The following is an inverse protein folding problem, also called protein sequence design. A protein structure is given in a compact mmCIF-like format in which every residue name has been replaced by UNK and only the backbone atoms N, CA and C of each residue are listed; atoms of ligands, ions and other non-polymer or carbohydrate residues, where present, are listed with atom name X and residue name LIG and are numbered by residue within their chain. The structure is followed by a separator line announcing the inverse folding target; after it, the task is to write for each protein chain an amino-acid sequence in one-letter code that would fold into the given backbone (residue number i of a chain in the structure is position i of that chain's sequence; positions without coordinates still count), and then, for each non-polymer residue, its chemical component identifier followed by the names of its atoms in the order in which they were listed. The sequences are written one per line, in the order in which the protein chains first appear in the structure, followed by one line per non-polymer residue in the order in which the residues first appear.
data_IF_030141795823
#
_entry.id   IF_030141795823
#
_cell.length_a   1.000
_cell.length_b   1.000
_cell.length_c   1.000
_cell.angle_alpha   90.00
_cell.angle_beta   90.00
_cell.angle_gamma   90.00
#
_symmetry.space_group_name_H-M   'P 1'
#
loop_
_entity.id
_entity.type
_entity.pdbx_description
1 polymer ?
#
# COMPACT_ATOMS: atom_id res chain seq x y z
N UNK A 1 30.83 -25.78 -7.04
CA UNK A 1 29.56 -26.54 -7.22
C UNK A 1 28.57 -26.09 -7.57
N UNK A 2 28.15 -25.65 -8.72
CA UNK A 2 27.90 -26.56 -10.00
C UNK A 2 26.95 -26.14 -10.24
N UNK A 3 26.68 -25.38 -11.85
CA UNK A 3 24.99 -24.76 -12.28
C UNK A 3 24.51 -26.29 -12.64
N UNK A 4 23.12 -26.51 -11.79
CA UNK A 4 22.33 -27.19 -12.03
C UNK A 4 21.08 -26.23 -12.29
N UNK A 5 20.28 -27.15 -13.62
CA UNK A 5 18.77 -26.53 -13.78
C UNK A 5 18.37 -25.22 -14.29
N UNK A 6 18.94 -25.30 -15.64
CA UNK A 6 17.91 -24.91 -16.62
C UNK A 6 16.65 -25.46 -16.98
N UNK A 7 15.38 -24.68 -16.67
CA UNK A 7 13.97 -25.44 -17.23
C UNK A 7 13.33 -26.02 -16.19
N UNK A 8 13.23 -25.13 -14.73
CA UNK A 8 11.84 -25.23 -14.01
C UNK A 8 11.56 -24.34 -14.49
N UNK A 9 10.28 -24.32 -14.65
CA UNK A 9 8.94 -23.08 -15.04
C UNK A 9 9.33 -22.67 -13.31
N UNK A 10 9.89 -21.55 -13.80
CA UNK A 10 9.46 -20.66 -12.37
C UNK A 10 8.45 -20.64 -11.64
N UNK A 11 7.91 -20.78 -10.51
CA UNK A 11 6.38 -20.75 -10.02
C UNK A 11 6.37 -19.47 -9.71
N UNK A 12 5.31 -19.16 -10.41
CA UNK A 12 5.26 -17.46 -10.09
C UNK A 12 3.77 -17.89 -8.88
N UNK A 13 3.85 -16.92 -8.05
CA UNK A 13 2.94 -16.79 -6.89
C UNK A 13 2.31 -15.54 -6.93
N UNK A 14 0.47 -15.74 -6.59
CA UNK A 14 -0.08 -14.62 -6.92
C UNK A 14 0.01 -13.78 -5.47
N UNK A 15 0.63 -14.59 -4.29
CA UNK A 15 1.28 -13.73 -3.00
C UNK A 15 1.46 -12.37 -3.46
N UNK A 16 1.69 -11.18 -2.59
CA UNK A 16 1.68 -10.52 -2.47
C UNK A 16 1.86 -9.44 -1.37
N UNK A 17 2.91 -8.05 -1.26
CA UNK A 17 2.29 -7.58 0.04
C UNK A 17 3.03 -6.19 -0.24
N UNK A 18 2.87 -5.79 0.90
CA UNK A 18 2.98 -4.01 1.30
C UNK A 18 3.78 -3.94 2.49
N UNK A 19 4.94 -3.13 2.46
CA UNK A 19 5.90 -2.66 3.48
C UNK A 19 4.76 -2.40 4.18
N UNK A 20 5.39 -1.81 5.79
CA UNK A 20 4.74 -1.36 6.83
C UNK A 20 5.52 -0.48 7.52
N UNK A 21 5.05 0.15 8.64
CA UNK A 21 5.73 0.76 9.72
C UNK A 21 5.75 -0.33 10.71
N UNK A 22 7.39 -0.72 11.18
CA UNK A 22 8.02 -2.12 11.94
C UNK A 22 6.97 -3.19 11.40
N UNK A 23 6.85 -3.37 10.10
CA UNK A 23 6.54 -4.36 9.70
C UNK A 23 6.25 -5.01 8.05
N UNK A 24 5.27 -5.67 7.27
CA UNK A 24 5.16 -5.97 6.04
C UNK A 24 3.67 -6.95 6.27
N UNK A 25 2.68 -6.26 5.21
CA UNK A 25 1.38 -7.03 4.74
C UNK A 25 1.66 -8.01 3.77
N UNK A 26 0.94 -9.61 4.21
CA UNK A 26 1.21 -9.73 2.95
C UNK A 26 -0.40 -10.67 3.11
N UNK A 27 -0.58 -10.71 1.04
CA UNK A 27 -1.97 -11.13 0.80
C UNK A 27 -1.80 -12.36 0.04
N UNK A 28 -2.24 -13.65 0.53
CA UNK A 28 -2.14 -14.60 -0.33
C UNK A 28 -3.65 -14.59 -0.94
N UNK A 29 -3.52 -16.06 -1.61
CA UNK A 29 -5.23 -16.25 -2.44
C UNK A 29 -6.30 -16.37 -1.14
N UNK A 30 -6.55 -16.95 -0.25
CA UNK A 30 -7.23 -16.60 0.62
C UNK A 30 -7.29 -15.99 1.84
N UNK A 31 -6.19 -16.41 2.22
CA UNK A 31 -5.46 -15.37 3.59
C UNK A 31 -5.00 -13.85 3.46
N UNK A 32 -4.89 -12.90 4.53
CA UNK A 32 -4.28 -11.68 4.58
C UNK A 32 -3.72 -11.93 6.07
N UNK A 33 -1.99 -11.44 5.77
CA UNK A 33 -1.87 -11.51 7.18
C UNK A 33 -0.94 -10.22 7.44
N UNK A 34 -0.79 -9.75 8.65
CA UNK A 34 0.33 -8.58 8.85
C UNK A 34 1.03 -8.40 9.90
N UNK A 35 2.49 -9.14 10.00
CA UNK A 35 3.32 -9.27 10.58
C UNK A 35 4.08 -7.76 11.04
N UNK A 36 3.88 -7.64 12.32
CA UNK A 36 5.03 -6.40 12.77
C UNK A 36 5.57 -6.33 13.90
N UNK A 37 7.05 -5.75 14.28
CA UNK A 37 7.79 -5.72 15.02
C UNK A 37 7.35 -4.79 16.11
N UNK A 38 6.76 -5.43 17.66
CA UNK A 38 6.33 -4.27 18.07
C UNK A 38 7.88 -3.47 19.21
N UNK A 39 7.49 -2.59 19.57
CA UNK A 39 9.01 -2.05 20.91
C UNK A 39 9.46 -3.02 21.68
N UNK A 40 8.94 -3.96 21.84
CA UNK A 40 9.75 -5.11 23.12
C UNK A 40 10.79 -5.87 22.00
N UNK A 41 10.40 -6.05 20.53
CA UNK A 41 11.07 -6.76 19.79
C UNK A 41 10.32 -7.67 19.16
N UNK A 42 9.38 -8.40 19.90
CA UNK A 42 8.71 -9.41 19.59
C UNK A 42 7.58 -9.53 18.16
N UNK A 43 7.17 -9.81 17.76
CA UNK A 43 6.29 -9.97 16.25
C UNK A 43 4.74 -10.18 16.50
N UNK A 44 4.10 -9.35 16.31
CA UNK A 44 2.69 -9.11 15.95
C UNK A 44 2.16 -10.00 15.34
N UNK A 45 1.40 -11.08 14.78
CA UNK A 45 1.00 -11.66 13.53
C UNK A 45 -1.11 -11.42 14.26
N UNK A 46 -1.58 -10.02 13.06
CA UNK A 46 -2.39 -10.22 12.56
C UNK A 46 -3.24 -10.87 11.24
N UNK A 47 -4.17 -11.40 11.61
CA UNK A 47 -5.26 -11.71 9.91
C UNK A 47 -5.93 -10.10 10.00
N UNK A 48 -6.10 -10.23 8.74
CA UNK A 48 -7.01 -9.34 8.14
C UNK A 48 -8.07 -9.56 7.89
N UNK A 49 -9.34 -8.79 7.48
CA UNK A 49 -10.66 -9.97 7.13
C UNK A 49 -10.75 -9.30 5.63
N UNK A 50 -10.47 -10.70 4.87
CA UNK A 50 -10.63 -11.07 3.66
C UNK A 50 -12.10 -9.94 2.62
N UNK A 51 -12.42 -8.88 2.11
CA UNK A 51 -13.24 -8.31 1.39
C UNK A 51 -13.92 -9.84 0.45
N UNK A 52 -15.41 -9.92 0.07
CA UNK A 52 -15.48 -10.36 -0.92
C UNK A 52 -15.32 -10.09 -2.16
N UNK A 53 -14.50 -10.41 -2.94
CA UNK A 53 -14.03 -10.01 -4.59
C UNK A 53 -15.56 -9.87 -5.28
N UNK A 54 -16.03 -8.72 -5.64
CA UNK A 54 -16.84 -8.43 -6.21
C UNK A 54 -16.62 -8.56 -8.13
N UNK A 55 -17.90 -8.37 -8.40
CA UNK A 55 -18.09 -8.82 -10.16
C UNK A 55 -17.36 -7.85 -11.08
N UNK A 56 -17.11 -6.42 -9.94
CA UNK A 56 -16.17 -5.64 -10.69
C UNK A 56 -14.62 -5.52 -10.62
N UNK A 57 -14.22 -6.53 -10.25
CA UNK A 57 -12.80 -7.26 -9.55
C UNK A 57 -12.72 -8.30 -11.04
N UNK A 58 -13.30 -8.63 -11.45
CA UNK A 58 -13.04 -9.41 -13.13
C UNK A 58 -13.32 -8.96 -13.98
N UNK A 59 -13.88 -7.86 -14.43
CA UNK A 59 -14.63 -7.40 -15.52
C UNK A 59 -12.94 -6.33 -16.16
N UNK A 60 -12.52 -6.60 -17.40
CA UNK A 60 -11.07 -6.33 -17.57
C UNK A 60 -11.49 -4.58 -17.65
N UNK A 61 -10.52 -3.50 -17.49
CA UNK A 61 -10.19 -2.43 -17.54
C UNK A 61 -11.01 -1.93 -15.78
N UNK A 62 -11.92 -2.60 -15.50
CA UNK A 62 -12.81 -1.92 -14.22
C UNK A 62 -11.98 -2.18 -13.04
N UNK A 63 -11.65 -3.89 -13.10
CA UNK A 63 -11.03 -4.26 -12.16
C UNK A 63 -9.66 -3.66 -11.82
N UNK A 64 -8.86 -2.83 -12.75
CA UNK A 64 -7.46 -2.25 -12.02
C UNK A 64 -7.80 -1.21 -11.05
N UNK A 65 -8.58 -0.30 -11.39
CA UNK A 65 -9.30 1.29 -10.54
C UNK A 65 -9.55 0.48 -9.11
N UNK A 66 -10.67 -0.67 -9.01
CA UNK A 66 -11.08 -1.09 -8.35
C UNK A 66 -10.29 -2.22 -7.02
N UNK A 67 -9.59 -2.65 -7.87
CA UNK A 67 -8.62 -3.30 -6.88
C UNK A 67 -7.42 -2.39 -6.28
N UNK A 68 -7.07 -1.82 -7.04
CA UNK A 68 -6.00 -0.38 -6.48
C UNK A 68 -6.46 0.23 -5.56
N UNK A 69 -8.40 0.95 -5.71
CA UNK A 69 -8.96 1.47 -4.25
C UNK A 69 -8.68 0.66 -3.47
N UNK A 70 -9.26 -0.74 -3.57
CA UNK A 70 -9.74 -2.32 -2.43
C UNK A 70 -7.96 -2.09 -1.38
N UNK A 71 -6.97 -1.75 -2.35
CA UNK A 71 -5.79 -2.42 -1.70
C UNK A 71 -5.32 -0.40 -0.97
N UNK A 72 -5.39 0.50 -1.40
CA UNK A 72 -5.04 1.70 -1.26
C UNK A 72 -5.98 2.29 0.46
N UNK A 73 -7.07 1.29 0.74
CA UNK A 73 -8.12 1.13 2.05
C UNK A 73 -7.31 0.26 2.74
N UNK A 74 -7.12 -0.50 2.57
CA UNK A 74 -6.41 -1.55 3.26
C UNK A 74 -5.06 -1.51 3.64
N UNK A 75 -4.45 -1.01 2.92
CA UNK A 75 -3.04 -0.39 3.18
C UNK A 75 -3.03 0.74 3.85
N UNK A 76 -3.58 1.49 4.20
CA UNK A 76 -3.64 2.71 4.82
C UNK A 76 -4.42 2.18 6.37
N UNK A 77 -5.33 1.00 6.28
CA UNK A 77 -5.51 0.37 7.51
C UNK A 77 -4.02 -0.15 8.11
N UNK A 78 -3.80 -1.26 7.11
CA UNK A 78 -2.32 -1.78 8.29
C UNK A 78 -1.46 -0.96 8.75
N UNK A 79 -1.27 -0.06 7.38
CA UNK A 79 -0.04 1.45 8.08
C UNK A 79 -0.65 1.60 9.39
N UNK A 80 -2.40 2.94 9.50
CA UNK A 80 -2.22 2.88 10.66
C UNK A 80 -2.57 1.89 12.28
N UNK A 81 -2.96 0.82 11.78
CA UNK A 81 -2.65 -0.15 12.78
C UNK A 81 -1.13 -0.71 13.07
N UNK A 82 -0.02 -0.76 12.50
CA UNK A 82 1.29 -1.26 12.37
C UNK A 82 1.82 0.15 12.97
N UNK A 83 1.57 1.40 13.02
CA UNK A 83 2.16 2.05 13.56
C UNK A 83 1.63 2.04 14.78
N UNK A 84 0.18 1.83 15.11
CA UNK A 84 -0.19 1.88 16.61
C UNK A 84 0.56 0.36 17.49
N UNK A 85 0.81 -0.87 16.88
CA UNK A 85 1.77 -1.92 17.50
C UNK A 85 2.87 -1.16 17.94
N UNK A 86 3.58 -0.46 16.47
CA UNK A 86 5.04 -0.10 16.98
C UNK A 86 5.41 0.68 18.28
N UNK A 87 4.29 1.78 18.35
CA UNK A 87 4.33 2.87 19.41
C UNK A 87 3.88 2.12 20.72
N UNK A 88 3.02 1.33 20.61
CA UNK A 88 2.19 0.52 21.78
C UNK A 88 3.73 0.17 23.16
N UNK A 89 3.77 1.02 24.10
CA UNK A 89 4.60 0.84 25.00
C UNK A 89 3.53 0.72 26.30
N UNK A 90 3.16 -0.58 26.76
CA UNK A 90 2.49 -1.10 27.90
C UNK A 90 0.85 -0.47 27.67
N UNK A 91 -0.30 -1.70 27.39
CA UNK A 91 -0.27 -2.67 29.05
C UNK A 91 -0.61 -4.10 28.38
N UNK A 92 -0.15 -5.08 28.68
CA UNK A 92 -0.25 -6.69 28.75
C UNK A 92 -1.31 -6.41 29.77
N UNK A 93 -2.97 -6.14 29.40
CA UNK A 93 -4.15 -6.66 30.30
C UNK A 93 -5.30 -6.37 29.45
N UNK A 94 -5.40 -7.59 29.00
CA UNK A 94 -7.27 -7.27 28.45
C UNK A 94 -8.39 -6.36 28.50
N UNK A 95 -8.56 -5.33 27.42
CA UNK A 95 -9.64 -4.89 27.35
C UNK A 95 -10.72 -5.52 26.30
N UNK A 96 -11.10 -6.38 26.81
CA UNK A 96 -12.13 -7.33 25.82
C UNK A 96 -13.68 -6.38 27.06
N UNK A 97 -14.15 -5.43 26.31
CA UNK A 97 -15.82 -4.99 26.79
C UNK A 97 -16.17 -4.30 25.26
N UNK A 98 -17.51 -4.99 25.17
CA UNK A 98 -18.28 -5.89 25.61
C UNK A 98 -19.40 -6.42 24.77
N UNK A 99 -20.08 -7.16 25.45
CA UNK A 99 -21.55 -7.90 25.39
C UNK A 99 -21.72 -9.50 24.60
N UNK A 100 -22.03 -10.39 25.27
CA UNK A 100 -23.10 -10.19 26.55
C UNK A 100 -22.59 -11.98 27.15
N UNK A 101 -23.25 -12.03 27.92
CA UNK A 101 -22.87 -13.50 28.81
C UNK A 101 -24.09 -14.29 28.41
N UNK A 102 -23.49 -15.65 28.58
CA UNK A 102 -24.47 -16.48 29.59
C UNK A 102 -23.35 -18.11 29.79
N UNK A 103 -23.40 -18.44 30.81
CA UNK A 103 -22.98 -20.01 31.39
C UNK A 103 -23.19 -21.28 31.15
N UNK A 104 -22.13 -22.30 31.20
CA UNK A 104 -21.93 -23.17 32.18
C UNK A 104 -20.75 -23.67 31.59
N UNK A 105 -20.46 -24.64 32.55
CA UNK A 105 -19.29 -25.53 32.98
C UNK A 105 -19.23 -26.76 32.10
N UNK A 106 -17.77 -26.98 31.73
CA UNK A 106 -17.26 -28.30 32.31
C UNK A 106 -15.89 -28.91 31.83
N UNK A 107 -15.52 -29.45 32.12
CA UNK A 107 -13.13 -29.90 32.43
C UNK A 107 -13.60 -30.55 31.59
N UNK A 108 -12.10 -30.64 31.05
CA UNK A 108 -11.46 -32.24 30.75
C UNK A 108 -9.62 -31.60 30.14
N UNK A 109 -9.02 -32.29 30.66
CA UNK A 109 -7.36 -32.12 30.51
C UNK A 109 -7.20 -33.00 29.67
N UNK A 110 -6.02 -32.43 28.49
CA UNK A 110 -4.57 -33.17 28.13
C UNK A 110 -3.67 -32.53 27.43
N UNK A 111 -2.48 -32.45 28.03
CA UNK A 111 -1.35 -32.13 28.16
C UNK A 111 -0.36 -32.04 27.06
N UNK A 112 0.40 -31.37 26.34
CA UNK A 112 1.67 -31.29 26.42
C UNK A 112 1.71 -31.21 24.52
N UNK A 113 2.71 -30.50 24.22
CA UNK A 113 3.63 -30.66 23.30
C UNK A 113 4.17 -29.00 23.06
N UNK A 114 6.28 -29.11 22.75
CA UNK A 114 6.83 -28.13 22.79
C UNK A 114 7.12 -26.52 22.69
N UNK A 115 7.52 -25.39 23.17
CA UNK A 115 7.33 -24.35 23.25
C UNK A 115 8.37 -23.57 22.16
N UNK A 116 7.69 -23.03 21.38
CA UNK A 116 8.20 -21.61 20.71
C UNK A 116 6.88 -20.60 20.93
N UNK A 117 7.58 -19.63 21.99
CA UNK A 117 5.99 -18.30 22.40
C UNK A 117 5.65 -17.50 20.45
N UNK A 118 4.88 -18.21 20.16
CA UNK A 118 3.94 -17.61 19.20
C UNK A 118 2.71 -16.95 19.59
N UNK A 119 2.21 -15.86 19.81
CA UNK A 119 1.26 -15.28 20.20
C UNK A 119 0.34 -15.47 18.69
N UNK A 120 -0.88 -16.87 18.62
CA UNK A 120 -1.39 -17.16 17.71
C UNK A 120 -3.44 -16.66 18.23
N UNK A 121 -3.60 -15.65 17.66
CA UNK A 121 -5.05 -15.05 17.42
C UNK A 121 -5.79 -16.56 16.57
N UNK A 122 -6.45 -17.71 17.20
CA UNK A 122 -7.25 -18.39 16.28
C UNK A 122 -8.87 -18.10 16.30
N UNK A 123 -9.08 -18.08 15.01
CA UNK A 123 -10.39 -18.68 14.67
C UNK A 123 -10.43 -19.78 13.86
N UNK A 124 -11.41 -21.01 14.61
CA UNK A 124 -12.05 -22.08 13.29
C UNK A 124 -13.50 -21.44 12.86
N UNK A 125 -13.62 -21.66 11.30
CA UNK A 125 -14.34 -21.81 10.86
C UNK A 125 -15.49 -23.10 11.05
N UNK A 126 -17.11 -22.53 11.00
CA UNK A 126 -17.55 -23.80 10.76
C UNK A 126 -19.26 -23.31 9.85
N UNK A 127 -19.69 -24.04 9.12
CA UNK A 127 -20.30 -24.14 8.03
C UNK A 127 -21.75 -24.38 8.87
N UNK A 128 -22.74 -24.13 7.83
CA UNK A 128 -24.23 -24.20 8.03
C UNK A 128 -25.05 -23.41 7.36
N UNK A 129 -25.51 -23.28 5.61
CA UNK A 129 -27.40 -23.14 5.56
C UNK A 129 -27.74 -21.86 5.25
N UNK A 130 -28.46 -22.04 4.08
CA UNK A 130 -29.13 -21.25 3.96
C UNK A 130 -30.37 -20.45 4.26
N UNK A 131 -30.72 -19.52 3.96
CA UNK A 131 -31.97 -19.22 3.95
C UNK A 131 -32.60 -17.71 2.97
N UNK A 132 -33.48 -17.42 2.66
CA UNK A 132 -33.66 -16.28 1.61
C UNK A 132 -34.08 -14.94 2.31
N UNK A 133 -34.08 -13.85 0.90
CA UNK A 133 -34.94 -12.96 0.50
C UNK A 133 -35.19 -12.02 1.73
N UNK A 134 -34.43 -10.38 1.01
CA UNK A 134 -35.10 -9.08 0.70
C UNK A 134 -34.20 -8.37 0.11
N UNK A 135 -34.43 -7.64 -0.65
CA UNK A 135 -34.35 -6.26 -1.47
C UNK A 135 -34.30 -5.28 -0.42
N UNK A 136 -34.37 -4.10 -0.61
CA UNK A 136 -34.69 -2.60 -0.45
C UNK A 136 -33.71 -1.50 -0.95
N UNK A 137 -33.84 -0.52 -1.34
CA UNK A 137 -32.83 0.58 -1.66
C UNK A 137 -32.58 1.74 -0.58
N UNK A 138 -31.62 2.14 -0.61
CA UNK A 138 -31.20 3.45 -0.58
C UNK A 138 -31.96 4.99 0.18
N UNK A 139 -31.80 5.67 0.92
CA UNK A 139 -31.80 7.16 0.19
C UNK A 139 -30.89 8.00 2.02
N UNK A 140 -30.58 9.56 1.69
CA UNK A 140 -29.92 10.37 2.38
C UNK A 140 -30.80 10.78 3.62
N UNK A 141 -29.82 11.84 4.62
CA UNK A 141 -29.89 13.28 4.92
C UNK A 141 -30.38 13.80 6.37
N UNK A 142 -29.78 14.45 6.92
CA UNK A 142 -29.61 15.57 7.86
C UNK A 142 -29.39 15.10 9.41
N UNK A 143 -28.15 16.08 9.91
CA UNK A 143 -27.79 17.48 9.74
C UNK A 143 -28.64 18.33 10.68
N UNK A 144 -27.57 19.27 12.05
CA UNK A 144 -28.44 20.23 12.85
C UNK A 144 -29.40 20.09 14.06
N UNK A 145 -28.78 20.63 14.96
CA UNK A 145 -28.00 21.93 15.86
C UNK A 145 -27.97 21.46 17.39
N UNK A 146 -26.71 22.35 17.55
CA UNK A 146 -26.98 23.43 18.94
C UNK A 146 -26.22 23.28 20.05
N UNK A 147 -26.03 24.26 20.77
CA UNK A 147 -25.72 25.70 20.55
C UNK A 147 -24.20 26.41 21.30
N UNK A 148 -23.45 27.87 21.16
CA UNK A 148 -22.87 28.58 21.91
C UNK A 148 -23.13 28.99 23.10
N UNK A 149 -21.83 28.80 23.99
CA UNK A 149 -21.91 30.49 24.24
C UNK A 149 -20.56 30.38 25.05
N UNK A 150 -19.83 31.36 24.39
CA UNK A 150 -18.88 32.63 25.23
C UNK A 150 -18.93 32.74 26.68
N UNK A 151 -18.17 33.20 27.33
CA UNK A 151 -16.62 34.01 27.22
C UNK A 151 -16.27 34.68 29.17
N UNK A 152 -14.78 34.23 29.16
CA UNK A 152 -13.98 35.27 30.23
C UNK A 152 -12.83 34.68 30.88
N UNK A 153 -11.69 35.14 30.46
CA UNK A 153 -10.55 34.84 31.59
C UNK A 153 -9.90 35.64 32.75
N UNK A 154 -9.42 34.89 33.27
CA UNK A 154 -8.40 35.30 34.01
C UNK A 154 -8.27 35.48 35.80
N UNK A 155 -7.21 34.21 36.30
CA UNK A 155 -6.05 34.53 36.84
C UNK A 155 -5.11 33.45 37.27
N UNK A 156 -3.79 33.99 37.34
CA UNK A 156 -2.68 32.57 37.33
C UNK A 156 -2.61 32.79 39.60
N UNK A 157 -2.61 31.32 39.34
CA UNK A 157 -1.19 30.18 40.04
C UNK A 157 -1.41 29.28 40.25
N UNK A 158 -0.24 28.64 40.32
CA UNK A 158 -0.07 27.62 41.14
C UNK A 158 -0.68 26.00 40.75
N UNK A 159 0.19 25.15 39.91
CA UNK A 159 0.81 23.83 40.71
C UNK A 159 -0.10 22.53 40.37
N UNK A 160 0.51 21.62 39.36
CA UNK A 160 0.55 20.18 39.88
C UNK A 160 -1.04 19.66 40.32
N UNK A 161 -1.90 19.11 39.64
CA UNK A 161 -2.43 18.36 38.70
C UNK A 161 -3.42 18.23 37.78
N UNK A 162 -3.64 17.25 36.89
CA UNK A 162 -4.81 16.99 35.48
C UNK A 162 -4.13 17.54 34.64
N UNK A 163 -3.51 16.37 33.67
CA UNK A 163 -3.62 16.55 32.60
C UNK A 163 -3.82 14.90 32.20
N UNK A 164 -5.21 14.58 32.69
CA UNK A 164 -5.54 12.95 32.03
C UNK A 164 -6.98 13.49 31.74
N UNK A 165 -6.87 14.47 31.10
CA UNK A 165 -8.81 14.45 30.02
C UNK A 165 -8.86 15.18 28.79
N UNK A 166 -7.63 16.06 28.17
CA UNK A 166 -8.08 16.79 26.75
C UNK A 166 -7.49 15.88 25.59
N UNK A 167 -6.86 14.73 25.64
CA UNK A 167 -6.73 14.22 24.00
C UNK A 167 -7.15 13.88 23.18
N UNK A 168 -8.49 13.36 23.49
CA UNK A 168 -9.77 12.22 22.71
C UNK A 168 -9.86 13.51 21.16
N UNK A 169 -9.92 14.76 21.46
CA UNK A 169 -11.23 15.36 20.63
C UNK A 169 -10.37 16.34 19.96
N UNK A 170 -9.27 17.04 19.61
CA UNK A 170 -7.90 17.38 18.92
C UNK A 170 -7.32 16.54 18.07
N UNK A 171 -6.98 15.24 18.31
CA UNK A 171 -6.34 14.15 17.29
C UNK A 171 -7.18 14.00 16.11
N UNK A 172 -7.95 13.89 16.06
CA UNK A 172 -9.07 13.67 14.33
C UNK A 172 -8.78 14.75 13.56
N UNK A 173 -9.29 15.93 14.46
CA UNK A 173 -8.67 17.16 13.73
C UNK A 173 -7.63 17.40 13.32
N UNK A 174 -6.65 17.62 13.91
CA UNK A 174 -5.52 17.95 13.11
C UNK A 174 -4.96 16.46 11.96
N UNK A 175 -5.29 15.32 12.61
CA UNK A 175 -5.11 13.98 11.40
C UNK A 175 -5.89 14.59 9.81
N UNK A 176 -7.29 15.04 9.91
CA UNK A 176 -7.98 15.47 8.66
C UNK A 176 -7.20 16.51 8.01
N UNK A 177 -6.90 17.50 8.99
CA UNK A 177 -6.21 18.92 8.08
C UNK A 177 -4.80 18.28 7.32
N UNK A 178 -3.72 17.71 8.42
CA UNK A 178 -2.52 16.97 7.90
C UNK A 178 -2.87 16.03 6.50
N UNK A 179 -4.02 15.67 6.58
CA UNK A 179 -4.01 14.57 5.22
C UNK A 179 -4.45 15.64 4.14
N UNK A 180 -5.41 16.46 4.21
CA UNK A 180 -6.38 17.46 3.31
C UNK A 180 -4.98 18.62 2.61
N UNK A 181 -3.81 18.62 3.95
CA UNK A 181 -2.68 19.73 3.29
C UNK A 181 -1.66 18.54 2.49
N UNK A 182 -1.85 17.35 2.69
CA UNK A 182 -0.92 16.68 2.05
C UNK A 182 -1.46 16.36 0.67
N UNK A 183 -2.66 15.91 0.61
CA UNK A 183 -3.64 15.74 -0.89
C UNK A 183 -3.10 16.93 -1.63
N UNK A 184 -3.62 18.06 -1.13
CA UNK A 184 -3.29 19.65 -1.61
C UNK A 184 -1.59 19.93 -2.22
N UNK A 185 -0.69 19.42 -1.60
CA UNK A 185 0.30 19.36 -1.88
C UNK A 185 0.99 18.51 -2.96
N UNK A 186 0.60 17.46 -3.01
CA UNK A 186 0.89 16.47 -3.83
C UNK A 186 0.08 17.00 -5.33
N UNK A 187 -1.24 17.29 -5.32
CA UNK A 187 -1.55 18.09 -6.45
C UNK A 187 -0.76 19.37 -7.27
N UNK A 188 -0.40 20.28 -6.05
CA UNK A 188 0.79 21.40 -6.66
C UNK A 188 1.49 20.84 -7.12
N UNK A 189 2.35 19.67 -6.81
CA UNK A 189 3.93 19.22 -7.06
C UNK A 189 3.41 18.43 -8.17
N UNK A 190 2.60 17.58 -7.93
CA UNK A 190 2.46 16.34 -9.30
C UNK A 190 1.69 16.64 -10.47
N UNK A 191 0.66 17.93 -10.34
CA UNK A 191 -0.12 17.91 -11.34
C UNK A 191 -0.14 19.32 -11.78
N UNK A 192 0.12 20.66 -10.70
CA UNK A 192 0.23 22.03 -11.54
C UNK A 192 1.83 22.59 -11.56
N UNK A 193 2.32 22.07 -10.85
CA UNK A 193 3.76 22.70 -10.83
C UNK A 193 4.67 22.30 -12.50
N UNK A 194 4.82 20.97 -12.55
CA UNK A 194 4.87 20.68 -14.23
C UNK A 194 4.45 21.53 -15.08
N UNK A 195 3.34 21.62 -15.13
CA UNK A 195 2.67 22.71 -16.20
C UNK A 195 3.16 24.50 -15.86
N UNK A 196 3.55 24.67 -14.50
CA UNK A 196 4.23 26.00 -14.39
C UNK A 196 5.68 26.24 -15.07
N UNK A 197 6.08 25.08 -14.74
CA UNK A 197 7.87 25.33 -15.35
C UNK A 197 7.54 25.16 -16.82
N UNK A 198 7.02 25.03 -17.60
CA UNK A 198 6.70 24.72 -18.98
C UNK A 198 6.28 25.71 -19.59
N UNK A 199 5.21 26.30 -18.51
CA UNK A 199 4.73 28.24 -19.23
C UNK A 199 5.07 28.80 -19.17
N UNK A 200 6.25 28.76 -18.10
CA UNK A 200 7.34 30.11 -17.64
C UNK A 200 8.44 29.84 -18.56
N UNK A 201 8.79 28.71 -18.78
CA UNK A 201 10.07 28.81 -20.23
C UNK A 201 8.95 28.96 -21.28
N UNK A 202 8.31 28.67 -21.90
CA UNK A 202 7.29 29.70 -23.02
C UNK A 202 7.44 31.21 -22.61
N UNK A 203 7.54 31.86 -21.62
CA UNK A 203 6.95 33.04 -21.87
C UNK A 203 8.34 33.84 -21.74
N UNK A 204 9.47 32.98 -21.72
CA UNK A 204 11.07 33.07 -21.27
C UNK A 204 11.49 33.39 -22.31
N UNK A 205 11.22 31.91 -23.13
CA UNK A 205 12.14 31.74 -24.59
C UNK A 205 10.80 32.50 -26.25
N UNK A 206 9.62 32.56 -25.52
CA UNK A 206 8.55 33.33 -26.65
C UNK A 206 8.42 32.43 -27.62
N UNK A 207 8.46 31.47 -26.86
CA UNK A 207 7.76 30.04 -27.95
C UNK A 207 6.41 30.22 -28.44
N UNK A 208 6.15 30.45 -29.87
CA UNK A 208 5.04 30.65 -30.49
C UNK A 208 4.34 29.12 -30.89
N UNK A 209 2.87 28.74 -30.67
CA UNK A 209 2.31 27.95 -30.78
C UNK A 209 1.79 27.09 -31.51
N UNK A 210 2.05 28.54 -32.64
CA UNK A 210 1.86 28.31 -34.42
C UNK A 210 1.48 26.72 -34.96
N UNK A 211 3.16 25.88 -34.53
CA UNK A 211 3.24 24.50 -35.10
C UNK A 211 2.57 23.69 -34.24
N UNK A 212 1.80 22.64 -34.46
CA UNK A 212 1.16 21.03 -33.78
C UNK A 212 2.29 20.48 -33.47
N UNK A 213 3.54 20.56 -34.01
CA UNK A 213 4.90 19.65 -33.32
C UNK A 213 5.32 20.41 -32.48
N UNK A 214 5.42 21.76 -31.87
CA UNK A 214 5.88 22.48 -30.76
C UNK A 214 5.37 22.08 -30.02
N UNK A 215 3.82 22.28 -29.90
CA UNK A 215 2.83 21.78 -29.13
C UNK A 215 3.09 20.42 -28.41
N UNK A 216 3.53 19.32 -29.27
CA UNK A 216 3.80 17.82 -29.00
C UNK A 216 4.85 18.01 -28.10
N UNK A 217 5.81 18.45 -28.66
CA UNK A 217 7.18 18.53 -28.00
C UNK A 217 7.20 19.16 -26.48
N UNK A 218 6.25 20.11 -26.29
CA UNK A 218 5.97 20.70 -24.99
C UNK A 218 5.25 20.20 -24.13
N UNK A 219 4.60 19.41 -24.79
CA UNK A 219 3.41 17.87 -23.93
C UNK A 219 4.57 17.21 -23.36
N UNK A 220 5.46 16.61 -24.45
CA UNK A 220 6.16 15.96 -23.81
C UNK A 220 6.96 15.86 -22.34
N UNK A 221 7.82 17.56 -22.76
CA UNK A 221 8.60 18.11 -22.17
C UNK A 221 8.09 18.28 -20.72
N UNK A 222 6.97 18.58 -20.41
CA UNK A 222 5.96 18.49 -18.97
C UNK A 222 6.20 16.85 -18.57
N UNK A 223 5.89 16.05 -19.52
CA UNK A 223 6.21 15.02 -19.11
C UNK A 223 7.60 14.09 -18.17
N UNK A 224 8.67 14.61 -19.01
CA UNK A 224 10.25 14.42 -18.41
C UNK A 224 9.96 15.46 -17.48
N UNK A 225 9.55 16.63 -17.22
CA UNK A 225 9.99 17.62 -16.17
C UNK A 225 9.10 16.80 -14.75
N UNK A 226 7.41 16.27 -15.08
CA UNK A 226 6.97 15.36 -13.88
C UNK A 226 7.72 14.00 -13.73
N UNK A 227 8.20 13.55 -14.54
CA UNK A 227 9.39 11.93 -14.05
C UNK A 227 10.91 12.48 -13.23
N UNK A 228 11.00 13.72 -13.57
CA UNK A 228 12.60 14.55 -12.90
C UNK A 228 11.82 15.11 -11.19
N UNK A 229 10.72 15.80 -11.22
CA UNK A 229 10.19 16.23 -9.93
C UNK A 229 10.16 14.91 -9.34
N UNK A 230 9.21 13.92 -9.71
CA UNK A 230 9.24 12.46 -8.86
C UNK A 230 10.30 11.69 -8.82
N UNK A 231 11.33 11.76 -9.37
CA UNK A 231 12.45 11.06 -9.44
C UNK A 231 13.34 11.58 -7.49
N UNK A 232 13.79 13.01 -8.40
CA UNK A 232 13.92 14.37 -6.88
C UNK A 232 13.32 14.18 -5.56
N UNK A 233 11.67 13.89 -5.73
CA UNK A 233 10.87 13.77 -4.67
C UNK A 233 11.28 12.20 -3.90
N UNK A 234 11.58 10.97 -4.65
CA UNK A 234 11.64 9.90 -3.75
C UNK A 234 12.98 9.59 -3.74
N UNK A 235 14.04 10.47 -4.26
CA UNK A 235 15.57 10.70 -3.52
C UNK A 235 15.57 11.49 -2.59
N UNK A 236 14.71 12.82 -2.26
CA UNK A 236 14.59 13.84 -1.08
C UNK A 236 14.04 12.74 0.05
N UNK A 237 12.88 11.92 -0.32
CA UNK A 237 12.16 10.92 1.25
C UNK A 237 13.46 10.26 1.63
N UNK A 238 13.98 9.47 0.42
CA UNK A 238 15.16 8.54 0.59
C UNK A 238 16.16 8.82 2.07
N UNK A 239 16.57 9.80 2.45
CA UNK A 239 17.04 10.00 3.26
C UNK A 239 16.66 10.49 4.69
N UNK A 240 14.83 10.35 4.15
CA UNK A 240 14.82 9.60 5.80
C UNK A 240 14.95 9.07 6.39
N UNK A 241 15.16 8.43 7.92
CA UNK A 241 15.50 7.34 7.91
C UNK A 241 14.08 6.06 8.42
N UNK A 242 12.85 6.62 8.89
CA UNK A 242 12.10 5.80 9.00
C UNK A 242 11.10 5.37 7.43
N UNK A 243 11.79 6.26 6.32
CA UNK A 243 11.30 5.86 4.95
C UNK A 243 12.88 4.63 4.47
N UNK A 244 13.76 4.94 4.91
CA UNK A 244 14.99 4.26 4.22
C UNK A 244 14.47 2.54 5.41
N UNK A 245 13.54 2.89 6.39
CA UNK A 245 13.35 1.32 7.54
C UNK A 245 12.41 0.66 6.64
N UNK A 246 11.27 1.98 6.41
CA UNK A 246 10.05 1.09 5.15
C UNK A 246 11.10 0.27 4.00
N UNK A 247 11.57 0.94 3.30
CA UNK A 247 12.51 0.71 2.48
C UNK A 247 13.28 -0.70 2.55
N UNK A 248 13.33 -1.20 3.61
CA UNK A 248 14.45 -2.28 4.33
C UNK A 248 13.45 -3.60 4.21
N UNK A 249 12.30 -3.52 4.94
CA UNK A 249 10.46 -4.15 4.97
C UNK A 249 10.36 -4.54 2.88
N UNK A 250 10.25 -3.83 2.60
CA UNK A 250 9.95 -3.77 0.91
C UNK A 250 11.05 -4.38 0.36
N UNK A 251 12.34 -4.24 0.91
CA UNK A 251 13.31 -5.39 0.32
C UNK A 251 13.12 -6.67 1.20
N UNK A 252 12.99 -7.18 1.70
CA UNK A 252 12.36 -8.17 2.53
C UNK A 252 11.23 -9.05 2.48
N UNK A 253 10.50 -8.40 1.88
CA UNK A 253 9.26 -8.91 0.68
C UNK A 253 9.37 -9.55 -0.32
N UNK A 254 9.95 -8.93 -1.28
CA UNK A 254 11.00 -9.32 -2.48
C UNK A 254 11.44 -10.48 -2.33
N UNK A 255 12.59 -10.15 -1.50
CA UNK A 255 13.38 -11.32 -1.30
C UNK A 255 12.58 -13.02 -0.65
N UNK A 256 11.81 -12.68 0.19
CA UNK A 256 11.16 -13.32 0.77
C UNK A 256 9.96 -14.48 -0.80
N UNK A 257 9.18 -13.32 -1.13
CA UNK A 257 8.32 -13.52 -2.14
C UNK A 257 9.42 -14.88 -3.28
N UNK A 258 10.44 -14.39 -3.45
CA UNK A 258 11.45 -14.44 -4.79
C UNK A 258 12.02 -16.00 -3.89
N UNK A 259 12.09 -16.04 -2.52
CA UNK A 259 12.63 -17.59 -2.17
C UNK A 259 11.44 -18.06 -2.23
N UNK A 260 10.26 -18.12 -2.37
CA UNK A 260 9.04 -19.00 -2.37
C UNK A 260 8.66 -19.15 -3.24
N UNK A 261 8.71 -18.66 -4.83
CA UNK A 261 8.51 -18.56 -5.69
C UNK A 261 9.93 -19.77 -6.72
N UNK A 262 11.28 -19.66 -5.96
CA UNK A 262 12.19 -20.49 -6.36
C UNK A 262 11.93 -22.11 -5.27
N UNK A 263 10.77 -22.51 -4.88
CA UNK A 263 10.29 -23.56 -3.99
C UNK A 263 11.80 -23.76 -2.67
N UNK A 264 12.48 -22.98 -2.62
CA UNK A 264 13.46 -23.21 -1.19
C UNK A 264 12.51 -22.65 0.26
N UNK A 265 13.22 -23.44 1.28
CA UNK A 265 12.81 -23.12 2.70
C UNK A 265 12.32 -22.07 3.16
N UNK A 266 11.66 -21.30 3.69
CA UNK A 266 11.86 -20.43 4.38
C UNK A 266 12.78 -19.82 5.02
N UNK A 267 13.82 -19.99 5.37
CA UNK A 267 14.80 -19.43 6.19
C UNK A 267 15.44 -18.32 6.03
N UNK A 268 15.72 -17.67 7.14
CA UNK A 268 16.70 -16.43 6.56
C UNK A 268 18.12 -16.56 5.63
N UNK A 269 18.76 -17.42 5.74
CA UNK A 269 19.80 -17.83 5.04
C UNK A 269 19.31 -17.95 3.51
N UNK A 270 18.59 -18.81 3.51
CA UNK A 270 18.30 -18.76 1.95
C UNK A 270 17.53 -17.31 1.53
N UNK A 271 16.50 -16.39 2.18
CA UNK A 271 15.85 -15.55 1.89
C UNK A 271 17.11 -14.22 1.37
N UNK A 272 18.26 -14.16 2.13
CA UNK A 272 19.48 -13.38 1.83
C UNK A 272 19.70 -13.34 0.49
N UNK A 273 20.28 -14.39 0.37
CA UNK A 273 20.31 -14.96 -1.10
C UNK A 273 19.63 -14.10 -2.34
N UNK A 274 18.47 -13.77 -2.24
CA UNK A 274 17.66 -13.45 -3.43
C UNK A 274 18.07 -11.90 -3.79
N UNK A 275 17.60 -11.45 -4.52
CA UNK A 275 17.22 -9.77 -5.20
C UNK A 275 16.29 -9.51 -4.61
N UNK A 276 16.36 -8.12 -3.92
CA UNK A 276 15.45 -6.92 -3.53
C UNK A 276 14.51 -6.63 -5.00
N UNK A 277 14.92 -7.12 -6.07
CA UNK A 277 14.76 -6.48 -6.99
C UNK A 277 12.79 -7.48 -7.83
N UNK A 278 11.89 -7.05 -8.39
CA UNK A 278 10.71 -7.66 -8.55
C UNK A 278 10.23 -7.02 -9.64
N UNK A 279 9.46 -7.65 -10.53
CA UNK A 279 9.05 -7.38 -11.74
C UNK A 279 7.45 -6.81 -11.69
N UNK A 280 7.23 -7.51 -10.36
CA UNK A 280 5.67 -7.48 -9.99
C UNK A 280 5.39 -6.47 -8.65
N UNK A 281 6.14 -5.15 -8.75
CA UNK A 281 6.35 -4.42 -7.41
C UNK A 281 5.42 -3.15 -7.41
N UNK A 282 4.69 -2.85 -6.97
CA UNK A 282 3.60 -1.71 -6.94
C UNK A 282 4.45 -0.58 -7.30
N UNK A 283 5.72 -0.40 -6.93
CA UNK A 283 6.19 0.71 -7.14
C UNK A 283 6.96 0.79 -8.94
N UNK A 284 7.05 -0.04 -9.79
CA UNK A 284 6.53 -0.60 -11.14
C UNK A 284 5.35 0.19 -11.91
N UNK A 285 4.68 -0.31 -10.91
CA UNK A 285 2.93 0.30 -11.15
C UNK A 285 2.97 1.57 -11.15
N UNK A 286 3.36 2.46 -10.01
CA UNK A 286 3.56 3.84 -9.85
C UNK A 286 4.13 4.74 -11.04
N UNK A 287 5.17 3.87 -11.36
CA UNK A 287 6.13 4.23 -12.43
C UNK A 287 5.04 4.19 -14.15
N UNK A 288 4.30 3.37 -14.02
CA UNK A 288 3.90 2.82 -15.53
C UNK A 288 2.72 3.70 -15.37
N UNK A 289 2.02 4.16 -14.31
CA UNK A 289 1.24 5.22 -14.30
C UNK A 289 1.46 6.35 -14.82
N UNK A 290 2.81 7.15 -14.46
CA UNK A 290 3.63 8.64 -14.73
C UNK A 290 3.73 8.11 -16.27
N UNK A 291 4.35 6.91 -17.10
CA UNK A 291 4.52 7.20 -18.51
C UNK A 291 3.12 7.26 -19.40
N UNK A 292 2.60 5.80 -18.84
CA UNK A 292 1.04 6.01 -19.58
C UNK A 292 -0.08 7.12 -19.19
N UNK A 293 0.19 7.77 -18.39
CA UNK A 293 -0.68 9.18 -18.31
C UNK A 293 0.37 10.59 -19.38
N UNK A 294 1.31 10.27 -19.53
CA UNK A 294 2.40 10.99 -20.63
C UNK A 294 2.06 10.90 -21.76
N UNK A 295 1.52 9.86 -22.43
CA UNK A 295 1.35 9.21 -23.54
C UNK A 295 -0.21 9.60 -23.83
N UNK A 296 -1.44 8.87 -22.74
CA UNK A 296 -2.58 9.41 -23.08
C UNK A 296 -2.26 11.14 -22.65
N UNK A 297 -2.50 11.84 -22.20
CA UNK A 297 -2.07 13.29 -22.11
C UNK A 297 -1.88 14.01 -23.48
N UNK A 298 -0.58 13.45 -23.84
CA UNK A 298 -0.27 14.08 -25.23
C UNK A 298 -1.19 14.17 -26.39
N UNK A 299 -2.24 13.25 -26.10
CA UNK A 299 -3.55 13.25 -27.29
C UNK A 299 -4.22 14.66 -26.90
N UNK A 300 -4.62 14.93 -26.04
CA UNK A 300 -5.64 15.38 -25.49
C UNK A 300 -5.46 17.39 -25.73
N UNK A 301 -3.74 17.42 -26.22
CA UNK A 301 -3.63 19.17 -26.22
C UNK A 301 -4.34 20.16 -25.24
N UNK A 302 -3.67 21.40 -25.26
CA UNK A 302 -3.63 22.29 -24.59
C UNK A 302 -4.49 22.83 -24.72
N UNK A 303 -5.87 23.22 -23.66
CA UNK A 303 -6.94 23.99 -23.60
C UNK A 303 -6.48 25.11 -22.35
N UNK A 304 -7.71 25.56 -21.43
CA UNK A 304 -6.77 26.16 -20.22
C UNK A 304 -6.32 25.33 -19.14
N UNK A 305 -5.94 25.61 -17.87
CA UNK A 305 -5.04 25.48 -17.07
C UNK A 305 -6.02 24.70 -16.02
N UNK A 306 -7.24 25.36 -15.88
CA UNK A 306 -8.33 24.73 -15.39
C UNK A 306 -9.05 23.39 -15.82
N UNK A 307 -9.51 23.42 -17.20
CA UNK A 307 -9.74 22.28 -18.53
C UNK A 307 -8.68 21.27 -18.32
N UNK A 308 -7.44 21.30 -18.40
CA UNK A 308 -6.04 20.64 -18.33
C UNK A 308 -6.46 19.55 -16.83
N UNK A 309 -6.62 20.31 -15.62
CA UNK A 309 -6.49 19.76 -14.43
C UNK A 309 -7.69 19.30 -14.62
N UNK A 310 -9.30 19.17 -14.55
CA UNK A 310 -10.15 18.99 -14.54
C UNK A 310 -10.39 17.36 -15.81
N UNK A 311 -9.46 17.42 -16.58
CA UNK A 311 -9.35 16.07 -17.81
C UNK A 311 -8.30 15.29 -16.90
N UNK A 312 -7.86 15.88 -16.82
CA UNK A 312 -6.52 15.03 -15.99
C UNK A 312 -6.98 14.54 -14.77
N UNK A 313 -7.92 14.30 -13.88
CA UNK A 313 -8.39 14.33 -12.74
C UNK A 313 -9.11 13.12 -13.11
N UNK A 314 -9.97 13.43 -14.34
CA UNK A 314 -11.18 12.77 -14.85
C UNK A 314 -10.58 11.30 -15.28
N UNK A 315 -9.62 11.66 -15.82
CA UNK A 315 -8.40 10.13 -16.61
C UNK A 315 -7.81 9.51 -15.77
N UNK A 316 -7.22 9.91 -14.36
CA UNK A 316 -7.20 8.81 -13.64
C UNK A 316 -7.56 7.69 -13.51
N UNK A 317 -8.98 7.11 -13.19
CA UNK A 317 -9.31 6.10 -13.25
C UNK A 317 -9.12 5.15 -14.94
N UNK A 318 -9.12 5.91 -15.80
CA UNK A 318 -8.79 5.22 -17.65
C UNK A 318 -7.53 5.15 -17.51
N UNK A 319 -6.26 6.15 -16.78
CA UNK A 319 -5.07 5.63 -16.72
C UNK A 319 -4.39 4.25 -15.65
N UNK A 320 -5.08 4.24 -14.82
CA UNK A 320 -5.60 3.12 -13.46
C UNK A 320 -5.45 1.67 -14.60
N UNK A 321 -6.32 2.01 -15.14
CA UNK A 321 -7.56 0.78 -15.75
C UNK A 321 -6.14 0.13 -16.62
N UNK A 322 -5.54 0.85 -17.21
CA UNK A 322 -4.67 0.67 -18.74
C UNK A 322 -3.63 0.08 -18.04
N UNK A 323 -3.36 1.11 -17.23
CA UNK A 323 -1.50 0.81 -16.43
C UNK A 323 -2.07 -0.24 -15.64
N UNK A 324 -3.29 -0.77 -15.25
CA UNK A 324 -2.94 -2.56 -14.23
C UNK A 324 -3.64 -3.60 -15.39
N UNK A 325 -3.74 -3.55 -16.29
CA UNK A 325 -3.83 -3.99 -17.91
C UNK A 325 -2.61 -4.71 -17.77
N UNK A 326 -1.34 -3.31 -18.15
CA UNK A 326 0.15 -3.31 -18.56
C UNK A 326 0.77 -4.27 -17.65
N UNK A 327 0.52 -3.82 -16.23
CA UNK A 327 1.01 -4.60 -15.69
C UNK A 327 0.88 -6.31 -15.09
N UNK A 328 -0.43 -6.57 -15.49
CA UNK A 328 -0.65 -8.11 -15.49
C UNK A 328 -0.55 -8.56 -16.69
N UNK A 329 0.15 -7.90 -17.62
CA UNK A 329 0.43 -8.41 -19.37
C UNK A 329 1.93 -8.88 -18.85
N UNK A 330 2.36 -8.02 -17.90
CA UNK A 330 4.25 -8.04 -17.69
C UNK A 330 4.39 -8.90 -16.53
N UNK A 331 3.47 -9.10 -15.85
CA UNK A 331 3.71 -10.09 -14.66
C UNK A 331 3.55 -11.80 -15.76
N UNK A 332 2.27 -11.58 -16.59
CA UNK A 332 2.33 -12.93 -17.18
C UNK A 332 3.42 -13.56 -17.97
N UNK A 333 4.11 -13.08 -19.05
CA UNK A 333 5.08 -12.89 -19.79
C UNK A 333 6.49 -12.95 -19.28
N UNK A 334 7.27 -13.35 -20.17
CA UNK A 334 9.03 -13.63 -20.25
C UNK A 334 9.27 -12.99 -21.39
N UNK A 335 9.21 -11.97 -22.43
CA UNK A 335 9.28 -11.74 -23.41
C UNK A 335 10.56 -10.63 -23.56
N UNK A 336 10.77 -10.40 -24.59
CA UNK A 336 11.65 -8.83 -24.71
C UNK A 336 11.01 -7.66 -24.25
N UNK A 337 9.84 -7.99 -25.15
CA UNK A 337 8.83 -6.97 -25.29
C UNK A 337 8.78 -6.35 -23.10
N UNK A 338 8.04 -7.01 -22.51
CA UNK A 338 7.76 -7.48 -21.23
C UNK A 338 8.95 -7.24 -20.31
N UNK A 339 10.30 -7.60 -21.06
CA UNK A 339 11.36 -7.22 -20.38
C UNK A 339 11.58 -5.81 -20.87
N UNK A 340 11.33 -5.48 -21.32
CA UNK A 340 11.92 -3.35 -21.80
C UNK A 340 10.88 -2.98 -20.77
N UNK A 341 9.51 -3.31 -20.82
CA UNK A 341 8.56 -2.21 -20.55
C UNK A 341 8.73 -2.78 -18.88
N UNK A 342 9.36 -3.73 -18.30
CA UNK A 342 10.17 -3.93 -16.92
C UNK A 342 11.00 -2.99 -16.11
N UNK A 343 11.92 -3.07 -17.23
CA UNK A 343 13.17 -2.25 -16.76
C UNK A 343 13.08 -1.04 -16.36
N UNK A 344 12.42 -0.33 -16.45
CA UNK A 344 12.46 1.39 -16.26
C UNK A 344 11.87 1.33 -14.19
N UNK A 345 10.93 0.18 -14.09
CA UNK A 345 10.25 -0.09 -12.98
C UNK A 345 11.18 -0.83 -11.87
N UNK A 346 11.97 -1.59 -12.19
CA UNK A 346 12.94 -2.30 -11.36
C UNK A 346 14.22 -1.54 -11.43
N UNK A 347 14.22 -0.63 -12.18
CA UNK A 347 15.15 0.75 -11.78
C UNK A 347 15.17 1.74 -11.02
N UNK A 348 13.45 2.20 -10.68
CA UNK A 348 12.94 2.73 -9.26
C UNK A 348 12.91 1.68 -8.12
N UNK A 349 13.06 0.33 -7.92
CA UNK A 349 13.12 -0.29 -7.21
C UNK A 349 14.85 -0.03 -6.14
N UNK A 350 15.57 0.47 -7.20
CA UNK A 350 17.23 0.68 -6.57
C UNK A 350 16.77 2.26 -5.89
N UNK A 351 15.73 3.01 -5.66
CA UNK A 351 15.60 3.69 -5.00
C UNK A 351 14.71 3.61 -3.79
N UNK A 352 13.40 2.79 -3.97
CA UNK A 352 12.37 2.52 -3.46
C UNK A 352 12.53 1.17 -2.30
N UNK A 353 13.04 0.21 -2.76
CA UNK A 353 14.22 -0.80 -1.74
C UNK A 353 15.56 -0.76 -1.03
N UNK A 354 15.67 -1.69 0.24
CA UNK A 354 16.58 -1.57 0.86
C UNK A 354 17.05 -2.79 1.18
N UNK A 355 18.42 -3.42 1.56
CA UNK A 355 18.69 -4.40 1.92
C UNK A 355 18.25 -5.01 3.41
N UNK A 356 17.49 -5.75 3.59
CA UNK A 356 16.85 -5.90 5.29
C UNK A 356 18.13 -6.01 6.04
N UNK A 357 18.05 -6.41 6.92
CA UNK A 357 18.28 -6.80 8.17
C UNK A 357 17.67 -8.13 8.69
N UNK A 358 18.87 -9.23 8.92
CA UNK A 358 17.76 -10.59 9.70
C UNK A 358 16.80 -10.35 10.48
N UNK A 359 16.21 -9.41 11.28
CA UNK A 359 14.94 -9.37 12.05
C UNK A 359 13.53 -8.58 10.87
N UNK A 360 13.98 -8.23 10.06
CA UNK A 360 13.18 -7.85 8.95
C UNK A 360 12.68 -8.86 8.25
N UNK A 361 13.65 -10.14 7.51
CA UNK A 361 13.49 -11.17 7.11
C UNK A 361 12.78 -12.10 8.49
N UNK A 362 12.86 -12.09 9.40
CA UNK A 362 12.22 -13.08 10.48
C UNK A 362 10.55 -12.50 9.79
N UNK A 363 10.26 -11.01 10.16
CA UNK A 363 8.90 -10.50 10.35
C UNK A 363 8.70 -10.72 8.74
N UNK A 364 9.10 -11.01 7.56
CA UNK A 364 8.62 -11.39 6.21
C UNK A 364 8.38 -12.97 6.31
N UNK A 365 8.70 -13.45 6.73
CA UNK A 365 8.75 -14.97 7.29
C UNK A 365 7.47 -15.66 8.07
N UNK A 366 6.96 -14.76 8.83
CA UNK A 366 6.05 -14.73 9.79
C UNK A 366 5.01 -14.60 8.41
N UNK A 367 4.87 -13.41 7.80
CA UNK A 367 3.81 -12.78 7.21
C UNK A 367 3.35 -13.69 6.36
N UNK A 368 4.36 -14.23 5.47
CA UNK A 368 4.35 -15.46 4.10
C UNK A 368 3.50 -16.63 4.98
N UNK A 369 4.59 -17.25 5.86
CA UNK A 369 3.84 -18.65 6.51
C UNK A 369 2.72 -18.36 6.44
N UNK A 370 1.68 -17.50 7.33
CA UNK A 370 0.72 -17.34 7.52
C UNK A 370 -0.45 -16.99 6.66
N UNK A 371 -0.13 -17.15 5.12
CA UNK A 371 -0.93 -16.63 3.83
C UNK A 371 -0.52 -17.42 2.85
N UNK A 372 0.60 -18.78 3.33
CA UNK A 372 0.07 -19.51 2.38
C UNK A 372 -0.83 -20.51 2.07
N UNK A 373 -1.06 -20.97 0.67
CA UNK A 373 -2.47 -21.42 0.81
C UNK A 373 -2.19 -22.86 1.27
N UNK A 374 -3.24 -23.73 1.96
CA UNK A 374 -3.30 -24.91 2.27
C UNK A 374 -3.34 -26.08 1.08
N UNK A 375 -4.16 -24.77 0.08
CA UNK A 375 -4.10 -26.67 -1.63
C UNK A 375 -2.98 -25.96 -2.04
N UNK A 376 -2.32 -26.43 -2.59
CA UNK A 376 -0.79 -26.27 -3.60
C UNK A 376 -0.98 -26.07 -4.56
N UNK A 377 -0.87 -25.08 -5.51
CA UNK A 377 -1.21 -24.58 -6.35
C UNK A 377 -2.32 -23.23 -6.27
N UNK A 378 -3.12 -23.20 -5.55
CA UNK A 378 -4.22 -22.14 -5.49
C UNK A 378 -3.59 -20.48 -5.24
N UNK A 379 -2.03 -20.64 -5.29
CA UNK A 379 -1.57 -19.22 -5.69
C UNK A 379 -0.88 -19.09 -6.99
N UNK A 380 -1.23 -20.37 -7.73
CA UNK A 380 -0.20 -19.50 -9.26
C UNK A 380 -0.98 -18.55 -9.85
N UNK A 381 -0.24 -17.89 -10.66
CA UNK A 381 -0.39 -17.08 -11.28
C UNK A 381 -1.11 -16.92 -12.79
#
# INVERSE_FOLDING_TARGET
MGQENNNRKIHKTTIGGQALIEGLMMIGPDKKAMAVRNAKGEIELEFLAGGKVSKAETIPFIRGPVRVFKQLVLGTKALMRSADIAESKENSETEIGESKSDKSDNTANLNNCSQKNFVVGGQKTEEIAETENAEMEITESNIVESKMSESAKKSVSDSAKDKKSSTKQSSNFGLYVSAIVSVLFSVIIFMLLPGLIVDGIKVLFKIDLSSRLISLALTLFEGIIRVGIFILYLWLVSKMDDIKRVWQYHGSEHKTIACYEARMPLTVENIRGFSRFHPRCGTSFMFLIMIVSIIILAFIGWRSRLINLIVRLLLLPVIAAITYEIIRLVGRYDNALTRVISKPGMAMQKLTTAEPDDSMIEVAIVAMEAVIPEQEGSDEW
#
